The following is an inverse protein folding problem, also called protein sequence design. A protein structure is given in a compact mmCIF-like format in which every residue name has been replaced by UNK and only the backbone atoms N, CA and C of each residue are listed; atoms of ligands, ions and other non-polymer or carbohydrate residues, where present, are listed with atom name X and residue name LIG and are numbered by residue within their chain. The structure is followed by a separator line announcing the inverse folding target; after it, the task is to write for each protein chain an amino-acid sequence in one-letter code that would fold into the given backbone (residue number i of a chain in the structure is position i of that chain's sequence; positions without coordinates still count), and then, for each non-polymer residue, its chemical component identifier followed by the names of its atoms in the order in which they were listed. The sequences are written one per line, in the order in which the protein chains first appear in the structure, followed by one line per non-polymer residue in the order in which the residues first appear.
data_IF_116725261270
#
_entry.id   IF_116725261270
#
_cell.length_a   1.000
_cell.length_b   1.000
_cell.length_c   1.000
_cell.angle_alpha   90.00
_cell.angle_beta   90.00
_cell.angle_gamma   90.00
#
_symmetry.space_group_name_H-M   'P 1'
#
loop_
_entity.id
_entity.type
_entity.pdbx_description
1 polymer ?
#
# COMPACT_ATOMS: atom_id res chain seq x y z
N UNK A 1 -28.91 72.23 24.82
CA UNK A 1 -28.30 71.11 25.43
C UNK A 1 -27.92 71.75 26.47
N UNK A 2 -28.42 71.62 27.31
CA UNK A 2 -29.60 71.91 28.11
C UNK A 2 -29.86 72.16 29.25
N UNK A 3 -30.81 72.81 29.53
CA UNK A 3 -31.18 73.82 30.45
C UNK A 3 -32.06 72.39 31.02
N UNK A 4 -32.53 71.56 30.62
CA UNK A 4 -33.31 70.12 31.27
C UNK A 4 -31.82 69.47 32.25
N UNK A 5 -30.68 69.43 32.04
CA UNK A 5 -29.60 68.76 32.30
C UNK A 5 -29.75 69.10 33.84
N UNK A 6 -29.53 70.83 33.86
CA UNK A 6 -28.70 71.57 34.91
C UNK A 6 -29.95 71.28 36.09
N UNK A 7 -31.19 71.55 35.63
CA UNK A 7 -32.32 71.73 36.37
C UNK A 7 -32.85 70.05 36.67
N UNK A 8 -32.36 69.10 36.31
CA UNK A 8 -32.22 67.82 36.69
C UNK A 8 -31.61 67.39 37.95
N UNK A 9 -29.48 67.92 37.45
CA UNK A 9 -28.80 67.82 38.68
C UNK A 9 -29.01 68.31 39.97
N UNK A 10 -29.37 69.58 40.07
CA UNK A 10 -30.17 70.45 40.90
C UNK A 10 -31.43 69.64 41.67
N UNK A 11 -32.22 69.17 41.50
CA UNK A 11 -33.70 68.91 41.84
C UNK A 11 -33.24 66.93 42.26
N UNK A 12 -32.47 67.00 41.64
CA UNK A 12 -32.00 65.53 42.50
C UNK A 12 -30.47 65.50 43.95
N UNK A 13 -29.61 67.11 43.36
CA UNK A 13 -28.91 66.74 45.12
C UNK A 13 -29.81 67.70 45.90
N UNK A 14 -31.11 68.42 45.51
CA UNK A 14 -31.83 68.91 46.61
C UNK A 14 -32.69 68.00 47.31
N UNK A 15 -32.91 66.92 46.49
CA UNK A 15 -33.66 65.39 47.18
C UNK A 15 -32.71 64.72 48.19
N UNK A 16 -31.22 64.22 47.98
CA UNK A 16 -30.52 63.96 48.65
C UNK A 16 -29.97 64.43 50.35
N UNK A 17 -30.10 65.57 50.01
CA UNK A 17 -30.02 66.27 51.78
C UNK A 17 -31.46 65.67 53.04
N UNK A 18 -32.78 65.72 52.48
CA UNK A 18 -33.55 65.11 53.17
C UNK A 18 -33.75 64.04 53.17
N UNK A 19 -33.29 63.01 52.52
CA UNK A 19 -33.47 61.84 52.55
C UNK A 19 -32.04 60.97 53.03
N UNK A 20 -30.67 62.04 53.63
CA UNK A 20 -29.34 61.59 53.56
C UNK A 20 -28.84 60.69 54.26
N UNK A 21 -29.75 59.87 55.07
CA UNK A 21 -29.37 58.49 55.56
C UNK A 21 -29.56 57.23 55.25
N UNK A 22 -31.15 57.55 54.62
CA UNK A 22 -31.65 56.21 54.10
C UNK A 22 -31.23 55.95 52.44
N UNK A 23 -30.84 56.84 51.80
CA UNK A 23 -29.93 56.06 50.59
C UNK A 23 -29.10 55.62 50.34
N UNK A 24 -28.04 56.12 51.57
CA UNK A 24 -26.61 55.74 51.53
C UNK A 24 -26.67 53.82 52.09
N UNK A 25 -27.94 53.65 52.90
CA UNK A 25 -28.06 52.25 53.35
C UNK A 25 -28.59 51.69 52.25
N UNK A 26 -29.76 51.46 51.19
CA UNK A 26 -30.33 51.37 50.01
C UNK A 26 -29.32 51.22 49.28
N UNK A 27 -28.31 51.88 48.84
CA UNK A 27 -27.40 51.41 48.32
C UNK A 27 -26.48 50.69 48.62
N UNK A 28 -26.02 50.85 49.80
CA UNK A 28 -25.05 49.88 50.69
C UNK A 28 -25.53 48.42 50.40
N UNK A 29 -27.13 48.58 50.67
CA UNK A 29 -27.06 47.18 50.77
C UNK A 29 -27.41 46.38 48.92
N UNK A 30 -27.85 47.32 47.84
CA UNK A 30 -28.06 47.14 46.65
C UNK A 30 -26.51 46.15 46.29
N UNK A 31 -25.74 47.33 46.64
CA UNK A 31 -24.09 47.22 45.69
C UNK A 31 -23.62 45.58 46.75
N UNK A 32 -24.28 45.36 48.02
CA UNK A 32 -23.87 44.48 48.53
C UNK A 32 -24.48 43.07 47.99
N UNK A 33 -25.92 43.23 47.72
CA UNK A 33 -26.38 42.09 46.68
C UNK A 33 -25.92 41.70 45.60
N UNK A 34 -25.90 42.88 44.79
CA UNK A 34 -24.85 42.84 43.66
C UNK A 34 -23.73 41.73 43.73
N UNK A 35 -22.95 42.30 45.02
CA UNK A 35 -21.62 41.42 45.09
C UNK A 35 -21.47 40.40 44.98
N UNK A 36 -22.95 39.86 46.29
CA UNK A 36 -23.26 38.00 46.32
C UNK A 36 -24.16 37.56 44.96
N UNK A 37 -24.56 38.76 44.60
CA UNK A 37 -25.85 37.98 43.28
C UNK A 37 -24.18 37.71 41.95
N UNK A 38 -23.60 38.37 41.58
CA UNK A 38 -22.31 38.70 40.83
C UNK A 38 -21.13 36.88 41.25
N UNK A 39 -21.08 37.34 42.93
CA UNK A 39 -20.14 36.18 43.10
C UNK A 39 -20.93 34.55 42.91
N UNK A 40 -21.92 34.54 43.17
CA UNK A 40 -22.68 33.49 42.39
C UNK A 40 -22.57 33.13 41.12
N UNK A 41 -22.99 33.73 40.26
CA UNK A 41 -23.04 33.80 38.60
C UNK A 41 -21.68 33.41 38.28
N UNK A 42 -20.62 34.14 39.05
CA UNK A 42 -19.12 34.14 38.23
C UNK A 42 -18.86 32.65 38.71
N UNK A 43 -19.10 31.87 40.39
CA UNK A 43 -19.34 30.99 40.53
C UNK A 43 -19.76 29.71 39.51
N UNK A 44 -20.76 29.83 39.18
CA UNK A 44 -21.17 28.93 38.26
C UNK A 44 -21.03 29.11 37.06
N UNK A 45 -20.32 30.17 36.35
CA UNK A 45 -19.73 30.26 35.02
C UNK A 45 -18.18 29.54 35.20
N UNK A 46 -17.59 29.47 36.13
CA UNK A 46 -16.46 29.27 36.59
C UNK A 46 -16.15 27.46 36.39
N UNK A 47 -17.62 26.82 37.43
CA UNK A 47 -17.76 25.59 37.68
C UNK A 47 -18.06 24.85 36.08
N UNK A 48 -19.15 25.66 35.50
CA UNK A 48 -18.92 25.17 34.17
C UNK A 48 -18.40 25.11 33.46
N UNK A 49 -17.10 26.12 33.31
CA UNK A 49 -15.73 26.10 32.66
C UNK A 49 -14.97 25.03 32.76
N UNK A 50 -14.42 25.31 34.11
CA UNK A 50 -13.80 23.68 34.65
C UNK A 50 -14.88 22.47 34.00
N UNK A 51 -16.18 22.59 34.35
CA UNK A 51 -16.51 20.83 33.79
C UNK A 51 -16.12 20.64 32.74
N UNK A 52 -16.46 21.69 31.84
CA UNK A 52 -16.08 21.69 29.66
C UNK A 52 -14.67 21.24 29.66
N UNK A 53 -13.44 22.14 30.30
CA UNK A 53 -12.57 21.80 29.89
C UNK A 53 -12.18 20.18 30.52
N UNK A 54 -13.03 19.74 31.76
CA UNK A 54 -12.04 18.34 32.13
C UNK A 54 -12.68 17.62 31.25
N UNK A 55 -14.31 17.95 30.87
CA UNK A 55 -14.70 16.92 29.73
C UNK A 55 -13.97 16.68 28.60
N UNK A 56 -13.44 18.04 28.01
CA UNK A 56 -12.93 17.97 26.87
C UNK A 56 -11.09 17.35 26.72
N UNK A 57 -10.98 17.32 27.92
CA UNK A 57 -9.56 16.86 28.40
C UNK A 57 -9.72 14.94 28.47
N UNK A 58 -10.76 15.11 28.49
CA UNK A 58 -11.23 13.19 28.66
C UNK A 58 -11.17 12.95 27.33
N UNK A 59 -12.07 13.43 26.64
CA UNK A 59 -12.28 13.22 24.88
C UNK A 59 -11.08 13.03 24.66
N UNK A 60 -10.26 14.13 24.45
CA UNK A 60 -8.98 14.49 23.77
C UNK A 60 -7.78 12.73 24.16
N UNK A 61 -8.17 12.79 25.55
CA UNK A 61 -7.29 11.59 26.17
C UNK A 61 -7.90 10.18 25.73
N UNK A 62 -9.51 10.01 25.45
CA UNK A 62 -9.98 9.17 24.80
C UNK A 62 -9.49 8.96 23.86
N UNK A 63 -9.71 9.94 22.70
CA UNK A 63 -9.52 9.97 20.90
C UNK A 63 -7.74 9.64 20.94
N UNK A 64 -6.87 10.47 21.77
CA UNK A 64 -5.48 9.58 21.89
C UNK A 64 -5.42 8.66 21.71
N UNK A 65 -5.91 7.78 22.66
CA UNK A 65 -6.10 6.46 23.57
C UNK A 65 -6.49 5.66 22.21
N UNK A 66 -7.31 6.06 21.47
CA UNK A 66 -7.93 5.06 20.43
C UNK A 66 -7.50 5.37 19.29
N UNK A 67 -6.82 6.70 18.80
CA UNK A 67 -5.97 6.82 17.46
C UNK A 67 -4.27 5.90 17.79
N UNK A 68 -4.19 5.53 19.24
CA UNK A 68 -2.95 4.87 19.47
C UNK A 68 -3.28 3.42 19.44
N UNK A 69 -4.14 2.99 19.51
CA UNK A 69 -4.19 1.51 19.38
C UNK A 69 -4.64 0.95 18.08
N UNK A 70 -5.43 2.43 17.43
CA UNK A 70 -5.78 1.80 15.77
C UNK A 70 -4.49 1.88 14.84
N UNK A 71 -3.32 2.63 15.22
CA UNK A 71 -2.35 2.78 15.03
C UNK A 71 -1.49 1.57 15.36
N UNK A 72 -1.11 1.06 16.42
CA UNK A 72 -0.60 -0.27 16.57
C UNK A 72 -1.21 -1.09 16.42
N UNK A 73 -2.68 -1.45 15.61
CA UNK A 73 -3.00 -2.79 15.24
C UNK A 73 -3.07 -2.55 13.97
N UNK A 74 -2.92 -1.47 12.91
CA UNK A 74 -2.54 -1.65 12.18
C UNK A 74 -0.77 -1.38 11.68
N UNK A 75 -0.35 -0.87 12.43
CA UNK A 75 1.58 -1.23 12.36
C UNK A 75 1.54 -2.93 12.38
N UNK A 76 0.87 -3.49 13.38
CA UNK A 76 0.97 -5.59 13.57
C UNK A 76 0.52 -5.94 12.54
N UNK A 77 -0.28 -5.89 11.71
CA UNK A 77 -1.59 -5.73 10.80
C UNK A 77 -0.37 -5.97 9.02
N UNK A 78 0.06 -4.60 9.06
CA UNK A 78 1.19 -4.60 8.01
C UNK A 78 2.09 -5.03 8.21
N UNK A 79 2.82 -5.09 9.42
CA UNK A 79 4.07 -6.47 9.54
C UNK A 79 4.00 -7.48 9.59
N UNK A 80 2.48 -8.25 9.82
CA UNK A 80 2.25 -9.20 9.63
C UNK A 80 2.19 -9.92 8.29
N UNK A 81 1.60 -9.03 7.95
CA UNK A 81 0.89 -9.25 5.92
C UNK A 81 2.53 -8.71 5.36
N UNK A 82 3.59 -7.81 5.51
CA UNK A 82 4.75 -8.05 5.32
C UNK A 82 5.11 -9.45 4.91
N UNK A 83 5.91 -9.67 6.29
CA UNK A 83 6.36 -10.77 6.67
C UNK A 83 6.09 -12.41 5.69
N UNK A 84 4.77 -12.19 5.44
CA UNK A 84 4.29 -13.64 4.63
C UNK A 84 4.41 -12.91 3.28
N UNK A 85 4.57 -11.81 2.56
CA UNK A 85 5.10 -11.15 1.33
C UNK A 85 6.30 -11.49 1.38
N UNK A 86 7.52 -11.27 2.33
CA UNK A 86 8.48 -11.76 1.97
C UNK A 86 8.59 -13.19 1.97
N UNK A 87 7.85 -14.11 2.99
CA UNK A 87 7.61 -15.90 3.20
C UNK A 87 7.34 -15.82 1.62
N UNK A 88 6.44 -15.76 1.30
CA UNK A 88 6.09 -15.70 0.13
C UNK A 88 7.12 -15.30 -1.44
N UNK A 89 7.64 -14.52 -1.47
CA UNK A 89 8.72 -13.58 -2.49
C UNK A 89 9.65 -15.23 -2.23
N UNK A 90 10.07 -15.87 -1.06
CA UNK A 90 11.27 -16.53 -1.07
C UNK A 90 10.91 -17.50 -1.60
N UNK A 91 9.91 -18.35 -1.04
CA UNK A 91 9.26 -19.45 -1.72
C UNK A 91 9.36 -19.35 -2.84
N UNK A 92 8.65 -18.90 -3.52
CA UNK A 92 8.48 -18.22 -5.49
C UNK A 92 10.19 -18.68 -5.84
N UNK A 93 11.12 -17.67 -5.52
CA UNK A 93 12.75 -17.85 -5.90
C UNK A 93 13.06 -19.10 -5.40
N UNK A 94 12.75 -20.15 -4.77
CA UNK A 94 13.38 -21.27 -4.27
C UNK A 94 12.80 -22.06 -5.46
N UNK A 95 11.54 -21.66 -5.71
CA UNK A 95 11.00 -22.52 -7.03
C UNK A 95 11.62 -22.19 -8.42
N UNK A 96 11.83 -20.90 -8.23
CA UNK A 96 12.87 -20.83 -9.60
C UNK A 96 14.46 -21.12 -9.77
N UNK A 97 15.02 -21.33 -8.46
CA UNK A 97 15.95 -21.91 -8.48
C UNK A 97 16.08 -23.52 -8.87
N UNK A 98 14.88 -24.43 -8.49
CA UNK A 98 14.81 -25.83 -8.39
C UNK A 98 14.73 -25.87 -9.78
N UNK A 99 13.64 -25.04 -10.87
CA UNK A 99 13.65 -25.01 -11.97
C UNK A 99 14.28 -24.48 -12.99
N UNK A 100 15.50 -23.46 -12.76
CA UNK A 100 16.88 -23.52 -13.13
C UNK A 100 17.67 -24.91 -13.07
N UNK A 101 17.83 -25.51 -11.89
CA UNK A 101 18.70 -26.65 -11.63
C UNK A 101 18.28 -27.95 -12.39
N UNK A 102 17.09 -28.07 -12.26
CA UNK A 102 16.22 -29.35 -13.33
C UNK A 102 16.45 -28.85 -14.70
N UNK A 103 16.97 -27.98 -15.04
CA UNK A 103 16.94 -27.58 -16.64
C UNK A 103 17.53 -27.00 -17.02
N UNK A 104 18.94 -27.36 -16.76
CA UNK A 104 20.56 -26.53 -16.62
C UNK A 104 20.88 -27.26 -18.05
N UNK A 105 20.61 -28.75 -18.40
CA UNK A 105 21.31 -29.35 -19.16
C UNK A 105 20.86 -28.95 -20.44
N UNK A 106 19.09 -28.58 -20.66
CA UNK A 106 18.53 -28.24 -21.85
C UNK A 106 18.91 -26.54 -21.82
N UNK A 107 19.08 -25.81 -20.87
CA UNK A 107 20.05 -24.58 -21.49
C UNK A 107 21.31 -24.72 -22.16
N UNK A 108 22.15 -25.87 -21.85
CA UNK A 108 23.07 -25.83 -22.56
C UNK A 108 23.04 -26.62 -23.45
N UNK A 109 22.35 -27.56 -24.44
CA UNK A 109 21.53 -28.22 -25.23
C UNK A 109 20.50 -27.26 -26.32
N UNK A 110 20.21 -26.15 -25.92
CA UNK A 110 19.55 -25.40 -26.77
C UNK A 110 20.49 -24.25 -27.07
N UNK A 111 21.69 -23.94 -26.57
CA UNK A 111 22.71 -22.41 -26.33
C UNK A 111 23.91 -23.55 -27.35
N UNK A 112 24.86 -24.65 -27.24
CA UNK A 112 25.60 -25.32 -27.55
C UNK A 112 25.76 -25.76 -28.57
N UNK A 113 24.57 -26.27 -29.29
CA UNK A 113 24.78 -27.59 -30.61
C UNK A 113 24.65 -25.78 -31.47
N UNK A 114 25.06 -25.78 -33.12
CA UNK A 114 24.75 -25.34 -33.94
C UNK A 114 22.82 -25.70 -34.74
N UNK A 115 22.72 -25.19 -35.25
CA UNK A 115 20.97 -25.49 -36.01
C UNK A 115 20.92 -26.53 -36.55
N UNK A 116 21.76 -27.41 -37.01
CA UNK A 116 22.25 -28.61 -37.66
C UNK A 116 22.43 -29.67 -36.91
N UNK A 117 23.12 -29.18 -35.95
CA UNK A 117 24.11 -30.11 -34.58
C UNK A 117 23.43 -31.02 -33.63
N UNK A 118 21.79 -30.27 -33.77
CA UNK A 118 20.59 -30.47 -32.70
C UNK A 118 20.24 -31.95 -33.60
N UNK A 119 19.94 -31.75 -34.43
CA UNK A 119 19.26 -33.16 -34.72
C UNK A 119 20.54 -34.50 -35.20
N UNK A 120 21.94 -34.16 -35.18
CA UNK A 120 22.76 -35.35 -35.10
C UNK A 120 22.87 -36.07 -33.17
N UNK A 121 22.72 -34.33 -32.86
CA UNK A 121 22.69 -34.77 -31.03
C UNK A 121 21.52 -35.53 -30.25
N UNK A 122 20.39 -35.34 -31.11
CA UNK A 122 19.40 -36.08 -30.99
C UNK A 122 18.97 -37.37 -31.38
N UNK A 123 19.72 -37.67 -32.69
CA UNK A 123 19.90 -38.67 -33.29
C UNK A 123 20.76 -39.78 -32.46
N UNK A 124 21.69 -39.50 -31.80
CA UNK A 124 22.96 -39.93 -30.68
C UNK A 124 22.68 -40.36 -29.21
N UNK A 125 22.73 -41.67 -29.52
CA UNK A 125 21.84 -42.19 -28.28
C UNK A 125 23.04 -42.11 -27.15
N UNK A 126 24.08 -42.12 -27.65
CA UNK A 126 25.77 -41.54 -26.39
C UNK A 126 25.55 -39.99 -26.30
N UNK A 127 24.63 -39.11 -26.63
CA UNK A 127 24.36 -38.27 -25.66
C UNK A 127 23.93 -37.87 -24.89
N UNK A 128 24.76 -37.96 -23.28
CA UNK A 128 25.04 -37.80 -21.76
C UNK A 128 23.96 -36.64 -21.72
N UNK A 129 23.75 -35.87 -22.11
CA UNK A 129 22.77 -34.50 -22.20
C UNK A 129 21.60 -34.53 -22.04
N UNK A 130 21.32 -35.47 -23.33
CA UNK A 130 19.73 -35.69 -23.23
C UNK A 130 18.93 -37.01 -22.32
N UNK A 131 19.94 -38.20 -22.15
CA UNK A 131 19.65 -39.35 -21.32
C UNK A 131 18.65 -38.64 -20.02
N UNK A 132 18.95 -38.05 -19.24
CA UNK A 132 17.87 -37.73 -18.55
C UNK A 132 16.81 -37.08 -18.73
N UNK A 133 16.43 -36.41 -20.19
CA UNK A 133 15.49 -35.51 -21.04
C UNK A 133 14.30 -36.49 -20.94
N UNK A 134 13.52 -36.96 -19.94
CA UNK A 134 12.32 -37.53 -20.51
C UNK A 134 10.94 -36.38 -19.73
N UNK A 135 9.43 -37.78 -19.97
CA UNK A 135 8.52 -37.09 -19.45
C UNK A 135 8.31 -37.08 -17.65
N UNK A 136 9.51 -37.94 -16.82
CA UNK A 136 9.48 -38.08 -15.84
C UNK A 136 9.91 -35.92 -15.25
N UNK A 137 10.90 -35.65 -16.02
CA UNK A 137 11.06 -34.49 -15.62
C UNK A 137 10.45 -33.24 -15.79
N UNK A 138 9.31 -33.34 -16.88
CA UNK A 138 8.42 -32.59 -17.34
C UNK A 138 7.17 -32.67 -15.85
N UNK A 139 7.24 -34.08 -15.65
CA UNK A 139 5.90 -33.99 -13.90
C UNK A 139 6.20 -33.53 -13.00
N UNK A 140 8.12 -34.02 -13.05
CA UNK A 140 8.45 -32.96 -11.33
C UNK A 140 8.61 -31.54 -11.71
N UNK A 141 8.70 -31.00 -12.88
CA UNK A 141 8.92 -29.60 -12.62
C UNK A 141 7.19 -28.85 -12.68
N UNK A 142 6.20 -29.96 -13.34
CA UNK A 142 4.72 -29.12 -12.63
C UNK A 142 4.32 -29.46 -11.59
N UNK A 143 4.80 -30.24 -11.09
CA UNK A 143 4.42 -30.54 -9.47
C UNK A 143 5.23 -29.07 -8.42
N UNK A 144 6.11 -28.19 -8.97
CA UNK A 144 6.39 -27.40 -8.08
C UNK A 144 5.56 -26.40 -8.27
N UNK A 145 4.31 -26.48 -9.41
CA UNK A 145 3.17 -25.04 -9.43
C UNK A 145 2.46 -25.46 -8.35
N UNK A 146 1.41 -25.69 -7.98
CA UNK A 146 1.19 -26.24 -6.77
C UNK A 146 1.37 -25.73 -5.59
N UNK A 147 2.97 -26.41 -5.14
CA UNK A 147 3.69 -25.94 -3.91
C UNK A 147 3.39 -24.59 -3.77
N UNK A 148 3.73 -23.42 -4.97
CA UNK A 148 3.64 -21.75 -5.19
C UNK A 148 2.58 -21.19 -5.30
N UNK A 149 1.54 -21.78 -5.51
CA UNK A 149 0.08 -21.76 -5.78
C UNK A 149 -0.39 -20.94 -4.22
N UNK A 150 0.10 -21.35 -3.47
CA UNK A 150 -0.63 -21.12 -1.89
C UNK A 150 -0.09 -20.08 -1.28
N UNK A 151 1.33 -19.52 -2.27
CA UNK A 151 1.45 -18.10 -1.80
C UNK A 151 1.16 -16.96 -2.52
N UNK A 152 0.37 -17.64 -3.66
CA UNK A 152 0.00 -16.26 -4.52
C UNK A 152 -0.65 -15.17 -3.69
N UNK A 153 -1.45 -15.35 -2.49
CA UNK A 153 -2.33 -14.32 -2.03
C UNK A 153 -1.50 -13.32 -1.65
N UNK A 154 -0.28 -13.98 -1.43
CA UNK A 154 1.23 -12.98 -0.79
C UNK A 154 2.34 -12.00 -1.96
N UNK A 155 1.45 -12.79 -3.15
CA UNK A 155 2.50 -12.16 -4.60
C UNK A 155 1.82 -11.08 -5.11
N UNK A 156 2.61 -10.46 -5.64
CA UNK A 156 2.11 -9.28 -6.69
C UNK A 156 1.46 -10.44 -8.09
N UNK A 157 0.51 -9.87 -8.77
CA UNK A 157 0.07 -10.55 -10.34
C UNK A 157 1.34 -10.33 -11.33
N UNK A 158 2.11 -9.40 -11.23
CA UNK A 158 3.06 -8.98 -11.64
C UNK A 158 4.07 -10.42 -12.25
N UNK A 159 4.71 -10.31 -10.73
CA UNK A 159 5.50 -11.47 -9.98
C UNK A 159 5.19 -12.75 -10.60
N UNK A 160 3.78 -13.31 -10.12
CA UNK A 160 3.20 -14.30 -10.52
C UNK A 160 3.07 -14.68 -12.20
N UNK A 161 2.37 -13.32 -12.92
CA UNK A 161 3.19 -13.96 -14.12
C UNK A 161 4.26 -14.36 -14.87
N UNK A 162 5.24 -13.26 -14.44
CA UNK A 162 6.64 -13.26 -14.79
C UNK A 162 7.10 -15.37 -14.40
N UNK A 163 6.74 -15.21 -13.12
CA UNK A 163 7.36 -16.82 -12.81
C UNK A 163 6.30 -17.80 -13.75
N UNK A 164 5.15 -17.68 -13.90
CA UNK A 164 4.21 -18.77 -14.87
C UNK A 164 5.27 -18.89 -16.34
N UNK A 165 5.40 -17.49 -16.64
CA UNK A 165 6.28 -17.73 -18.16
C UNK A 165 7.39 -17.77 -18.14
N UNK A 166 8.46 -18.02 -16.97
CA UNK A 166 9.42 -18.45 -16.67
C UNK A 166 9.46 -20.13 -16.75
N UNK A 167 8.70 -20.86 -15.83
CA UNK A 167 8.36 -21.84 -15.57
C UNK A 167 7.89 -22.37 -16.99
N UNK A 168 6.73 -21.78 -17.80
CA UNK A 168 6.42 -22.36 -19.08
C UNK A 168 7.17 -22.42 -20.05
N UNK A 169 7.98 -21.66 -20.29
CA UNK A 169 9.20 -21.68 -21.20
C UNK A 169 10.26 -22.40 -21.03
N UNK A 170 10.45 -22.77 -19.82
CA UNK A 170 11.58 -23.82 -19.15
C UNK A 170 10.70 -25.59 -19.62
N UNK A 171 9.62 -25.61 -19.49
CA UNK A 171 8.74 -26.86 -19.57
C UNK A 171 8.71 -26.87 -20.90
N UNK A 172 8.12 -26.08 -21.78
CA UNK A 172 8.47 -26.33 -23.31
C UNK A 172 8.89 -26.84 -24.00
N UNK A 173 10.47 -26.10 -23.41
CA UNK A 173 11.21 -26.50 -24.25
C UNK A 173 12.05 -27.73 -23.87
N UNK A 174 11.76 -28.26 -22.66
CA UNK A 174 11.60 -29.95 -22.22
C UNK A 174 10.94 -30.56 -23.08
N UNK A 175 9.53 -29.96 -23.53
CA UNK A 175 8.59 -31.28 -24.17
C UNK A 175 9.18 -31.07 -25.90
N UNK A 176 9.27 -29.64 -26.10
CA UNK A 176 10.00 -29.67 -28.01
C UNK A 176 11.04 -31.12 -28.23
N UNK A 177 12.00 -31.29 -26.93
CA UNK A 177 13.36 -31.45 -26.84
C UNK A 177 12.61 -33.29 -26.88
N UNK A 178 11.68 -33.31 -25.96
CA UNK A 178 11.04 -35.01 -25.74
C UNK A 178 10.73 -35.58 -27.18
N UNK A 179 10.14 -34.58 -27.47
CA UNK A 179 9.02 -35.00 -28.56
C UNK A 179 10.12 -35.14 -30.12
N UNK A 180 11.19 -34.06 -29.89
CA UNK A 180 11.84 -34.68 -30.76
C UNK A 180 13.10 -35.83 -30.61
N UNK A 181 13.23 -36.41 -29.39
CA UNK A 181 13.79 -37.50 -29.04
C UNK A 181 12.67 -38.66 -29.58
N UNK A 182 11.78 -38.30 -29.75
CA UNK A 182 11.16 -39.60 -30.19
C UNK A 182 10.69 -39.26 -31.93
N UNK A 183 11.37 -38.80 -32.28
CA UNK A 183 11.34 -38.66 -33.74
C UNK A 183 10.70 -37.89 -34.21
N UNK A 184 10.05 -36.63 -33.91
CA UNK A 184 9.27 -35.18 -34.46
C UNK A 184 10.72 -34.44 -34.83
N UNK A 185 10.55 -33.58 -36.15
CA UNK A 185 11.15 -32.52 -36.19
C UNK A 185 11.22 -31.63 -34.75
N UNK A 186 12.94 -31.53 -34.47
CA UNK A 186 13.24 -30.51 -33.82
C UNK A 186 13.33 -29.30 -34.17
N UNK A 187 12.56 -28.15 -33.25
CA UNK A 187 12.22 -26.97 -33.37
C UNK A 187 12.88 -26.15 -32.67
N UNK A 188 14.24 -25.35 -33.23
CA UNK A 188 14.73 -24.58 -32.57
C UNK A 188 14.00 -24.13 -31.75
N UNK A 189 14.30 -23.18 -30.03
CA UNK A 189 13.24 -22.57 -29.03
C UNK A 189 13.01 -21.19 -29.53
N UNK A 190 13.74 -20.38 -30.44
CA UNK A 190 13.08 -19.15 -30.79
C UNK A 190 12.27 -19.29 -32.16
N UNK A 191 11.84 -20.59 -32.71
CA UNK A 191 11.15 -20.32 -33.96
C UNK A 191 10.14 -21.14 -33.25
N UNK A 192 9.74 -21.58 -32.18
CA UNK A 192 9.01 -22.80 -31.88
C UNK A 192 7.17 -21.38 -31.29
N UNK A 193 6.36 -21.32 -32.22
CA UNK A 193 5.05 -20.56 -31.69
C UNK A 193 4.63 -20.71 -30.40
N UNK A 194 4.42 -21.96 -29.62
CA UNK A 194 4.40 -21.61 -28.29
C UNK A 194 5.62 -21.14 -27.44
N UNK A 195 6.59 -21.04 -27.14
CA UNK A 195 7.32 -20.17 -26.47
C UNK A 195 7.51 -18.01 -27.01
N UNK A 196 7.46 -18.37 -27.93
CA UNK A 196 7.13 -17.17 -28.32
C UNK A 196 5.92 -16.55 -28.11
N UNK A 197 4.75 -17.32 -27.99
CA UNK A 197 3.63 -16.39 -27.27
C UNK A 197 3.26 -16.21 -25.73
N UNK A 198 4.39 -17.15 -25.00
CA UNK A 198 4.96 -16.72 -23.31
C UNK A 198 5.69 -15.84 -23.48
N UNK A 199 6.59 -15.78 -23.85
CA UNK A 199 7.65 -14.75 -23.86
C UNK A 199 6.93 -13.37 -24.52
N UNK A 200 6.08 -13.46 -25.49
CA UNK A 200 5.24 -12.03 -25.98
C UNK A 200 4.22 -11.70 -24.76
N UNK A 201 3.74 -12.33 -23.97
CA UNK A 201 2.40 -12.11 -22.64
C UNK A 201 3.50 -11.20 -21.56
N UNK A 202 5.04 -11.72 -21.36
CA UNK A 202 5.99 -11.42 -20.05
C UNK A 202 6.90 -10.42 -20.87
N UNK A 203 7.15 -10.19 -22.00
CA UNK A 203 8.38 -9.35 -22.56
C UNK A 203 7.22 -7.74 -23.13
N UNK A 204 8.66 -6.61 -23.03
CA UNK A 204 8.28 -5.78 -23.55
C UNK A 204 8.21 -6.45 -25.14
N UNK A 205 7.77 -5.17 -26.18
CA UNK A 205 8.04 -5.50 -27.86
C UNK A 205 9.56 -5.36 -28.24
N UNK A 206 10.06 -4.42 -27.25
CA UNK A 206 11.62 -3.80 -27.33
C UNK A 206 12.36 -5.10 -27.35
N UNK A 207 12.37 -6.13 -25.75
CA UNK A 207 12.78 -7.29 -25.45
C UNK A 207 12.71 -8.57 -26.26
N UNK A 208 11.51 -8.39 -26.89
CA UNK A 208 11.05 -9.47 -28.11
C UNK A 208 11.82 -8.89 -29.11
N UNK A 209 11.84 -7.73 -29.42
CA UNK A 209 12.45 -7.24 -30.95
C UNK A 209 14.18 -7.99 -30.42
N UNK A 210 14.81 -7.19 -29.26
CA UNK A 210 16.19 -7.62 -28.83
C UNK A 210 16.64 -9.23 -29.17
N UNK A 211 15.70 -10.14 -28.08
CA UNK A 211 15.92 -11.28 -28.05
C UNK A 211 15.47 -12.34 -29.24
N UNK A 212 14.74 -11.54 -30.05
CA UNK A 212 14.11 -12.62 -31.78
C UNK A 212 15.22 -12.36 -32.81
N UNK A 213 15.97 -11.16 -33.00
CA UNK A 213 16.66 -10.51 -34.18
C UNK A 213 18.10 -10.69 -34.11
N UNK A 214 18.72 -10.96 -32.47
CA UNK A 214 20.13 -11.42 -32.66
C UNK A 214 20.30 -12.25 -32.43
N UNK A 215 19.26 -13.51 -32.89
CA UNK A 215 19.20 -15.33 -31.95
C UNK A 215 19.46 -15.41 -31.09
N UNK A 216 19.58 -14.43 -30.14
CA UNK A 216 20.21 -14.39 -28.59
C UNK A 216 19.82 -16.10 -27.90
N UNK A 217 21.25 -16.42 -26.87
CA UNK A 217 21.34 -18.25 -26.43
C UNK A 217 19.90 -18.02 -25.58
N UNK A 218 18.83 -18.75 -25.88
CA UNK A 218 18.29 -19.15 -24.75
C UNK A 218 18.10 -18.74 -23.79
N UNK A 219 19.23 -19.25 -22.63
CA UNK A 219 20.07 -19.11 -21.52
C UNK A 219 19.70 -17.00 -21.44
N UNK A 220 20.18 -16.35 -22.29
CA UNK A 220 20.18 -15.27 -22.23
C UNK A 220 18.61 -14.81 -22.00
N UNK A 221 17.57 -15.43 -23.08
CA UNK A 221 16.11 -15.15 -22.17
C UNK A 221 15.42 -15.46 -21.30
N UNK A 222 16.31 -16.47 -20.58
CA UNK A 222 16.09 -17.43 -19.51
C UNK A 222 15.87 -16.09 -18.01
N UNK A 223 17.51 -15.54 -18.29
CA UNK A 223 18.19 -14.50 -17.61
C UNK A 223 17.52 -13.24 -17.48
N UNK A 224 16.81 -13.22 -18.78
CA UNK A 224 16.00 -11.96 -18.94
C UNK A 224 14.90 -12.29 -17.71
N UNK A 225 13.83 -13.12 -17.90
CA UNK A 225 12.63 -13.64 -17.20
C UNK A 225 13.29 -13.42 -15.38
N UNK A 226 14.26 -14.30 -15.13
CA UNK A 226 14.84 -14.34 -14.19
C UNK A 226 15.05 -12.68 -13.30
N UNK A 227 15.95 -12.17 -13.83
CA UNK A 227 16.03 -10.75 -13.77
C UNK A 227 14.99 -9.61 -13.45
N UNK A 228 13.76 -10.24 -14.34
CA UNK A 228 12.40 -9.56 -14.10
C UNK A 228 11.69 -9.59 -12.78
N UNK A 229 11.97 -11.17 -12.30
CA UNK A 229 11.32 -11.90 -11.86
C UNK A 229 11.83 -11.34 -10.28
N UNK A 230 13.23 -11.18 -10.10
CA UNK A 230 14.41 -10.36 -9.17
C UNK A 230 13.96 -9.28 -8.88
N UNK A 231 13.79 -8.56 -10.08
CA UNK A 231 13.39 -6.99 -9.92
C UNK A 231 11.99 -6.94 -9.19
N UNK A 232 11.03 -7.55 -9.17
CA UNK A 232 9.59 -7.40 -9.06
C UNK A 232 9.47 -8.10 -7.35
N UNK A 233 10.49 -9.15 -7.01
CA UNK A 233 10.73 -9.69 -6.01
C UNK A 233 11.79 -8.30 -4.52
N UNK A 234 12.64 -7.62 -5.38
CA UNK A 234 12.95 -6.83 -4.66
C UNK A 234 11.92 -5.23 -4.32
N UNK A 235 11.11 -5.35 -5.13
CA UNK A 235 10.44 -3.93 -4.52
C UNK A 235 9.18 -4.44 -3.42
N UNK A 236 8.65 -6.07 -3.42
CA UNK A 236 8.24 -6.92 -2.19
C UNK A 236 9.25 -6.38 -1.25
N UNK A 237 10.10 -6.64 -1.12
CA UNK A 237 11.39 -7.17 -0.14
C UNK A 237 11.80 -5.62 0.33
N UNK A 238 12.01 -4.63 -0.65
CA UNK A 238 12.36 -3.01 -0.27
C UNK A 238 10.76 -2.13 0.69
N UNK A 239 9.93 -2.55 0.87
CA UNK A 239 8.16 -2.23 1.28
C UNK A 239 8.18 -0.71 0.07
N UNK A 240 9.09 -0.64 -0.57
CA UNK A 240 8.69 0.49 -1.51
C UNK A 240 7.29 0.75 -2.14
N UNK A 241 6.39 -0.65 -2.36
CA UNK A 241 5.51 -0.92 -2.61
C UNK A 241 4.38 -0.03 -1.89
N UNK A 242 4.70 -1.22 -0.76
CA UNK A 242 3.85 -0.42 0.31
C UNK A 242 4.06 1.18 1.09
N UNK A 243 5.11 2.03 0.88
CA UNK A 243 5.22 3.42 1.05
C UNK A 243 4.20 4.02 -0.14
N UNK A 244 4.37 3.49 -1.17
CA UNK A 244 3.69 4.31 -2.31
C UNK A 244 1.50 3.66 -1.89
N UNK A 245 1.39 2.43 -1.34
CA UNK A 245 0.36 2.47 -1.00
C UNK A 245 -0.32 3.06 -0.10
N UNK A 246 0.85 3.33 0.73
CA UNK A 246 0.12 4.20 1.96
C UNK A 246 0.35 5.76 1.65
N UNK A 247 1.04 6.34 0.79
CA UNK A 247 1.36 7.47 0.29
C UNK A 247 -0.33 8.12 -0.90
N UNK A 248 -0.64 6.92 -1.20
CA UNK A 248 -1.83 7.28 -2.04
C UNK A 248 -3.36 6.96 -1.19
N UNK A 249 -3.08 6.71 0.05
CA UNK A 249 -4.24 5.95 0.91
C UNK A 249 -4.30 7.94 1.40
N UNK A 250 -2.74 8.32 2.19
CA UNK A 250 -3.11 9.38 2.47
C UNK A 250 -3.15 10.60 2.03
N UNK A 251 -3.23 10.82 0.55
CA UNK A 251 -3.68 11.42 -0.27
C UNK A 251 -5.60 11.39 -0.28
N UNK A 252 -5.92 10.08 -0.39
CA UNK A 252 -7.14 9.72 -0.29
C UNK A 252 -8.16 10.20 1.03
N UNK A 253 -7.57 10.17 1.83
CA UNK A 253 -7.81 10.46 2.88
C UNK A 253 -8.10 11.70 3.16
N UNK A 254 -6.54 12.48 2.78
CA UNK A 254 -6.66 14.31 3.06
C UNK A 254 -7.83 15.35 1.92
N UNK A 255 -8.08 13.96 0.85
CA UNK A 255 -9.20 14.25 -0.22
C UNK A 255 -10.57 14.41 0.45
N UNK A 256 -10.83 13.22 1.28
CA UNK A 256 -12.14 13.29 1.95
C UNK A 256 -12.10 14.17 2.95
N UNK A 257 -11.40 14.09 3.97
CA UNK A 257 -11.27 15.37 5.00
C UNK A 257 -11.52 16.82 4.46
N UNK A 258 -11.11 16.64 3.43
CA UNK A 258 -11.37 18.25 2.69
C UNK A 258 -12.45 18.86 2.26
N UNK A 259 -13.45 17.34 2.04
CA UNK A 259 -14.44 17.66 1.31
C UNK A 259 -15.31 17.20 2.25
N UNK A 260 -14.78 16.76 3.47
CA UNK A 260 -16.33 16.90 4.58
C UNK A 260 -17.21 18.40 5.45
N UNK A 261 -15.71 19.00 5.26
CA UNK A 261 -16.87 20.63 6.02
C UNK A 261 -17.86 21.43 4.80
N UNK A 262 -18.05 20.74 3.49
CA UNK A 262 -18.89 20.90 3.16
C UNK A 262 -20.14 20.67 3.21
N UNK A 263 -20.08 19.11 3.24
CA UNK A 263 -21.26 18.41 3.75
C UNK A 263 -21.77 18.50 5.00
N UNK A 264 -20.97 18.80 6.06
CA UNK A 264 -21.44 18.57 7.15
C UNK A 264 -22.21 20.27 7.46
N UNK A 265 -22.36 21.25 6.47
CA UNK A 265 -23.41 22.29 6.78
C UNK A 265 -23.00 23.35 7.86
N UNK A 266 -21.74 23.22 8.01
CA UNK A 266 -21.14 24.54 9.07
C UNK A 266 -20.75 25.47 8.03
N UNK A 267 -21.63 25.54 7.79
CA UNK A 267 -21.94 27.12 7.08
C UNK A 267 -20.90 27.90 7.94
N UNK A 268 -19.99 28.60 7.44
CA UNK A 268 -18.97 29.74 8.11
C UNK A 268 -19.70 31.16 8.71
N UNK A 269 -21.10 30.49 8.95
CA UNK A 269 -22.29 31.79 9.45
C UNK A 269 -21.61 32.57 10.65
N UNK A 270 -21.23 31.78 11.71
CA UNK A 270 -20.65 32.83 12.37
C UNK A 270 -18.65 33.41 12.20
N UNK A 271 -19.03 33.93 11.13
CA UNK A 271 -18.00 35.12 10.79
C UNK A 271 -18.69 36.08 11.24
N UNK A 272 -18.52 36.97 12.77
CA UNK A 272 -18.20 37.98 13.53
C UNK A 272 -19.23 39.04 13.19
N UNK A 273 -19.94 39.08 14.51
CA UNK A 273 -20.90 40.34 14.70
C UNK A 273 -20.50 41.99 14.19
N UNK A 274 -21.04 42.18 12.90
CA UNK A 274 -20.72 43.65 12.74
C UNK A 274 -20.81 44.65 13.93
N UNK A 275 -19.69 45.58 13.84
CA UNK A 275 -19.38 46.64 14.57
C UNK A 275 -19.95 47.35 13.93
#
# INVERSE_FOLDING_TARGET
MDEGVQKFTEAVTSSLWIFGGVQVVVVSLAAWLGKVWMGRVSERERRRTEESVERLRHELRAMESMTAATRDAFAFGSQVSHERRLQAAEALWVAVLKLRVSTNLMRGFHDVPAKGEHEAAIRNPENELLKDCNWKTVAELAELGPQIEMHRPFLSERLWDLFFAYSFVLMRSCVVTIEALRGEPFVVWYDDPGIRQILGAALTEREQADIFSERFPFASCVDILERKILGESERIISGRRAGEEALDREQELARTIRSLPAELGISSAEQAPQA
#
